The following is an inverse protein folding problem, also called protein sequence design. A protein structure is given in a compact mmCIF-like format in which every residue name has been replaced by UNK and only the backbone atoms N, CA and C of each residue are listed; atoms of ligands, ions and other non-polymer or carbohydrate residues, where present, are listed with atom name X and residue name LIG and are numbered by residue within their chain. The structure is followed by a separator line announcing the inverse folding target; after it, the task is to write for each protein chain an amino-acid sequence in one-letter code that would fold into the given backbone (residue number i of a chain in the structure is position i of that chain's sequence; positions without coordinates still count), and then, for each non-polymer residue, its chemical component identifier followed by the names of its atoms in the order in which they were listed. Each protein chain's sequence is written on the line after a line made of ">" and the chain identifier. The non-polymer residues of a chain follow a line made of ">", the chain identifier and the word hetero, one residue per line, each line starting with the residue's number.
data_IF_777608237930
#
_entry.id   IF_777608237930
#
_cell.length_a   1.000
_cell.length_b   1.000
_cell.length_c   1.000
_cell.angle_alpha   90.00
_cell.angle_beta   90.00
_cell.angle_gamma   90.00
#
_symmetry.space_group_name_H-M   'P 1'
#
loop_
_entity.id
_entity.type
_entity.pdbx_description
1 polymer ?
#
# COMPACT_ATOMS: atom_id res chain seq x y z
N UNK A 1 -2.25 -35.43 -7.72
CA UNK A 1 -1.98 -35.84 -5.99
C UNK A 1 -0.51 -36.16 -6.15
N UNK A 2 0.69 -35.89 -5.22
CA UNK A 2 1.65 -36.40 -4.46
C UNK A 2 1.66 -38.14 -4.53
N UNK A 3 2.41 -38.18 -5.12
CA UNK A 3 2.44 -39.94 -5.10
C UNK A 3 2.56 -40.13 -2.83
N UNK A 4 1.69 -41.52 -2.51
CA UNK A 4 2.26 -41.43 -1.13
C UNK A 4 3.13 -42.33 -0.88
N UNK A 5 3.96 -41.53 0.10
CA UNK A 5 5.40 -41.60 0.37
C UNK A 5 5.62 -43.42 1.18
N UNK A 6 6.56 -43.81 0.35
CA UNK A 6 7.15 -45.54 0.47
C UNK A 6 8.04 -45.02 1.69
N UNK A 7 7.88 -45.68 2.88
CA UNK A 7 7.98 -45.82 3.81
C UNK A 7 9.36 -46.98 4.42
N UNK A 8 9.22 -47.73 3.17
CA UNK A 8 10.13 -48.66 3.24
C UNK A 8 11.09 -48.24 2.42
N UNK A 9 10.82 -47.92 1.52
CA UNK A 9 12.23 -47.06 0.64
C UNK A 9 13.02 -45.73 1.65
N UNK A 10 11.96 -44.96 2.20
CA UNK A 10 12.49 -43.89 2.88
C UNK A 10 13.81 -44.35 4.23
N UNK A 11 12.94 -45.50 4.57
CA UNK A 11 14.03 -46.30 5.83
C UNK A 11 14.91 -46.60 5.24
N UNK A 12 15.27 -47.37 3.93
CA UNK A 12 16.35 -48.15 3.09
C UNK A 12 17.39 -46.65 2.81
N UNK A 13 16.43 -45.61 2.47
CA UNK A 13 17.55 -44.29 1.85
C UNK A 13 17.95 -43.70 3.10
N UNK A 14 17.69 -43.72 4.27
CA UNK A 14 17.87 -43.35 5.20
C UNK A 14 19.30 -43.60 6.28
N UNK A 15 19.17 -45.15 5.70
CA UNK A 15 20.95 -45.92 6.28
C UNK A 15 21.78 -45.76 4.94
N UNK A 16 21.70 -45.80 3.84
CA UNK A 16 22.71 -44.76 2.96
C UNK A 16 22.90 -43.74 2.64
N UNK A 17 22.21 -42.70 3.55
CA UNK A 17 22.59 -41.43 3.34
C UNK A 17 23.83 -40.89 4.03
N UNK A 18 25.11 -40.39 3.11
CA UNK A 18 26.03 -40.24 4.22
C UNK A 18 26.58 -39.41 5.07
N UNK A 19 25.17 -38.28 4.94
CA UNK A 19 24.83 -37.16 5.84
C UNK A 19 24.68 -38.05 7.37
N UNK A 20 24.05 -39.19 6.98
CA UNK A 20 23.19 -39.80 8.48
C UNK A 20 24.20 -40.22 8.73
N UNK A 21 25.45 -40.62 8.32
CA UNK A 21 26.51 -41.62 8.99
C UNK A 21 27.75 -40.33 9.60
N UNK A 22 27.56 -39.18 9.31
CA UNK A 22 28.92 -37.70 9.76
C UNK A 22 27.59 -37.36 10.94
N UNK A 23 26.37 -37.04 11.36
CA UNK A 23 25.28 -36.85 12.72
C UNK A 23 25.10 -37.33 13.64
N UNK A 24 25.79 -38.96 13.62
CA UNK A 24 25.90 -40.06 14.37
C UNK A 24 26.92 -39.56 15.63
N UNK A 25 27.63 -38.55 15.27
CA UNK A 25 29.15 -38.44 16.48
C UNK A 25 28.51 -37.13 17.08
N UNK A 26 28.06 -36.33 16.54
CA UNK A 26 27.59 -35.00 16.87
C UNK A 26 26.17 -34.83 17.52
N UNK A 27 26.26 -34.55 19.19
CA UNK A 27 25.31 -34.57 19.67
C UNK A 27 25.37 -32.84 20.67
N UNK A 28 25.13 -32.10 20.60
CA UNK A 28 25.25 -31.18 21.16
C UNK A 28 23.61 -29.73 21.30
N UNK A 29 22.81 -30.47 20.18
CA UNK A 29 21.45 -30.10 20.77
C UNK A 29 20.34 -31.38 19.69
N UNK A 30 20.56 -31.63 19.16
CA UNK A 30 19.86 -32.66 18.55
C UNK A 30 20.36 -34.45 19.47
N UNK A 31 19.14 -34.92 19.44
CA UNK A 31 18.82 -36.25 20.35
C UNK A 31 18.28 -37.02 18.78
N UNK A 32 19.06 -38.08 18.56
CA UNK A 32 18.34 -39.25 17.67
C UNK A 32 18.43 -40.41 17.57
N UNK A 33 17.03 -40.69 17.44
CA UNK A 33 16.94 -42.09 18.28
C UNK A 33 16.14 -43.38 16.67
N UNK A 34 16.24 -44.41 17.01
CA UNK A 34 15.76 -45.19 16.29
C UNK A 34 14.38 -45.60 16.41
N UNK A 35 13.20 -45.55 15.71
CA UNK A 35 11.72 -45.62 16.24
C UNK A 35 11.07 -46.16 15.42
N UNK A 36 10.11 -47.28 16.04
CA UNK A 36 9.09 -48.33 15.01
C UNK A 36 8.08 -47.41 14.98
N UNK A 37 8.03 -47.73 13.56
CA UNK A 37 6.68 -46.78 13.14
C UNK A 37 5.14 -48.00 13.25
N UNK A 38 4.33 -47.24 13.97
CA UNK A 38 2.84 -48.56 14.40
C UNK A 38 2.55 -48.86 12.45
N UNK A 39 2.48 -50.48 12.67
CA UNK A 39 2.70 -50.95 11.59
C UNK A 39 3.73 -51.41 10.34
N UNK A 40 4.14 -50.99 10.76
CA UNK A 40 5.55 -51.58 10.12
C UNK A 40 6.86 -52.44 10.55
N UNK A 41 7.52 -53.37 10.04
CA UNK A 41 8.45 -53.66 10.53
C UNK A 41 10.32 -53.43 10.29
N UNK A 42 10.09 -51.61 10.10
CA UNK A 42 10.79 -50.68 10.03
C UNK A 42 11.13 -49.78 10.71
N UNK A 43 12.37 -49.07 11.08
CA UNK A 43 12.86 -48.66 12.10
C UNK A 43 13.49 -47.28 11.63
N UNK A 44 12.54 -45.77 11.81
CA UNK A 44 12.90 -44.98 11.38
C UNK A 44 13.66 -44.04 12.15
N UNK A 45 14.98 -43.13 11.62
CA UNK A 45 15.85 -42.60 12.29
C UNK A 45 15.23 -41.01 12.38
N UNK A 46 15.20 -41.07 14.03
CA UNK A 46 14.58 -39.48 14.26
C UNK A 46 14.60 -39.21 15.21
N UNK A 47 14.42 -37.35 15.20
CA UNK A 47 15.17 -36.57 16.33
C UNK A 47 13.74 -36.35 17.15
N UNK A 48 14.25 -36.33 18.47
CA UNK A 48 13.53 -36.25 19.75
C UNK A 48 13.79 -35.29 20.60
N UNK A 49 14.76 -34.37 19.98
CA UNK A 49 15.06 -33.23 21.03
C UNK A 49 13.55 -32.03 21.44
N UNK A 50 12.74 -31.63 20.20
CA UNK A 50 11.48 -31.27 21.11
C UNK A 50 10.53 -31.55 21.58
N UNK A 51 10.32 -33.38 22.03
CA UNK A 51 9.32 -33.68 22.35
C UNK A 51 7.98 -34.58 21.09
N UNK A 52 8.93 -34.11 20.04
CA UNK A 52 8.25 -34.19 18.85
C UNK A 52 8.79 -35.09 17.80
N UNK A 53 8.60 -36.28 17.44
CA UNK A 53 9.32 -37.51 16.59
C UNK A 53 9.38 -36.60 15.36
N UNK A 54 10.68 -36.17 14.80
CA UNK A 54 11.03 -35.51 13.27
C UNK A 54 11.85 -36.99 12.59
N UNK A 55 11.36 -37.63 12.02
CA UNK A 55 12.24 -37.99 11.06
C UNK A 55 13.09 -37.48 10.49
N UNK A 56 14.45 -37.65 10.17
CA UNK A 56 15.16 -37.43 9.18
C UNK A 56 15.08 -37.91 7.98
N UNK A 57 15.34 -36.48 7.65
CA UNK A 57 14.92 -36.46 5.42
C UNK A 57 16.18 -36.95 4.89
N UNK A 58 15.95 -38.19 4.24
CA UNK A 58 17.39 -38.34 2.74
C UNK A 58 17.01 -37.44 1.90
N UNK A 59 18.36 -37.16 1.49
CA UNK A 59 18.32 -35.99 0.48
C UNK A 59 17.49 -36.35 -0.45
N UNK A 60 16.90 -37.67 -1.15
CA UNK A 60 16.39 -37.83 -2.16
C UNK A 60 14.74 -37.15 -2.22
N UNK A 61 14.71 -37.42 -0.70
CA UNK A 61 13.25 -37.04 -0.14
C UNK A 61 13.17 -35.41 0.02
N UNK A 62 13.51 -34.69 0.33
CA UNK A 62 13.31 -33.60 0.57
C UNK A 62 12.41 -32.34 -0.20
N UNK A 63 12.81 -32.52 -1.52
CA UNK A 63 12.16 -32.14 -2.56
C UNK A 63 10.49 -32.42 -2.61
N UNK A 64 10.14 -33.93 -2.84
CA UNK A 64 8.83 -34.16 -2.48
C UNK A 64 7.73 -34.48 -1.02
N UNK A 65 8.97 -34.06 0.17
CA UNK A 65 8.13 -33.00 0.88
C UNK A 65 7.84 -32.36 0.60
N UNK A 66 8.22 -31.05 0.40
CA UNK A 66 8.32 -29.51 -0.24
C UNK A 66 6.99 -29.99 -0.68
N UNK A 67 7.18 -30.15 -1.80
CA UNK A 67 6.21 -30.10 -2.72
C UNK A 67 4.68 -30.69 -2.12
N UNK A 68 4.81 -31.73 -1.50
CA UNK A 68 3.56 -32.28 -0.73
C UNK A 68 2.98 -31.21 0.13
N UNK A 69 4.06 -30.40 0.82
CA UNK A 69 3.64 -29.83 2.02
C UNK A 69 2.90 -27.95 1.64
N UNK A 70 4.00 -27.56 0.14
CA UNK A 70 3.84 -26.30 -0.41
C UNK A 70 2.25 -26.23 -1.20
N UNK A 71 2.54 -27.03 -1.89
CA UNK A 71 1.43 -27.58 -2.74
C UNK A 71 -0.20 -27.06 -2.57
N UNK A 72 -0.25 -27.47 -0.92
CA UNK A 72 -1.31 -27.45 -0.62
C UNK A 72 -2.02 -26.36 -0.24
N UNK A 73 -1.70 -24.95 -0.19
CA UNK A 73 -1.76 -23.74 -0.39
C UNK A 73 -1.15 -22.66 -0.86
N UNK A 74 0.46 -23.01 -1.19
CA UNK A 74 0.98 -21.81 -1.74
C UNK A 74 1.66 -20.91 -0.61
N UNK A 75 2.17 -21.83 0.75
CA UNK A 75 2.56 -20.53 1.73
C UNK A 75 3.95 -19.85 1.79
N UNK A 76 3.63 -18.63 2.05
CA UNK A 76 5.07 -17.94 2.26
C UNK A 76 6.24 -18.91 2.72
N UNK A 77 7.12 -18.44 2.45
CA UNK A 77 8.67 -18.98 2.88
C UNK A 77 8.43 -19.32 4.74
N UNK A 78 8.09 -18.39 5.43
CA UNK A 78 8.18 -18.46 6.70
C UNK A 78 7.19 -19.36 7.24
N UNK A 79 6.48 -19.35 6.57
CA UNK A 79 4.98 -20.28 6.94
C UNK A 79 5.46 -21.93 6.70
N UNK A 80 6.10 -21.88 5.13
CA UNK A 80 6.40 -23.13 4.52
C UNK A 80 7.42 -23.93 5.05
N UNK A 81 8.52 -23.00 6.12
CA UNK A 81 9.82 -23.24 6.87
C UNK A 81 8.71 -23.87 7.89
N UNK A 82 7.89 -23.63 8.69
CA UNK A 82 7.38 -23.75 10.06
C UNK A 82 6.90 -25.45 9.41
N UNK A 83 6.08 -25.24 8.42
CA UNK A 83 5.24 -26.21 8.03
C UNK A 83 6.10 -27.73 8.19
N UNK A 84 7.30 -27.68 7.57
CA UNK A 84 8.54 -28.63 7.47
C UNK A 84 8.95 -29.46 8.21
N UNK A 85 9.15 -27.79 9.33
CA UNK A 85 10.39 -28.26 10.44
C UNK A 85 9.42 -29.07 11.59
N UNK A 86 8.20 -28.59 11.82
CA UNK A 86 7.49 -29.32 12.78
C UNK A 86 7.39 -30.93 12.29
N UNK A 87 7.12 -31.19 11.39
CA UNK A 87 7.35 -32.84 11.39
C UNK A 87 8.92 -33.80 10.69
N UNK A 88 9.51 -32.71 9.91
CA UNK A 88 10.50 -33.49 9.33
C UNK A 88 11.76 -32.62 9.84
N UNK A 89 12.86 -33.35 9.66
CA UNK A 89 14.45 -32.55 9.59
C UNK A 89 15.42 -33.21 9.05
N UNK A 90 15.92 -32.12 8.30
CA UNK A 90 17.34 -32.07 7.17
C UNK A 90 18.26 -31.43 7.43
N UNK A 91 19.69 -31.70 7.10
CA UNK A 91 20.32 -30.47 7.58
C UNK A 91 20.27 -29.39 6.24
N UNK A 92 20.29 -27.73 6.50
CA UNK A 92 19.92 -26.69 5.66
C UNK A 92 18.43 -26.71 5.19
N UNK A 93 17.32 -27.29 5.53
CA UNK A 93 16.01 -27.05 5.34
C UNK A 93 15.62 -25.90 5.19
N UNK A 94 16.14 -24.93 5.81
CA UNK A 94 15.65 -23.16 6.09
C UNK A 94 16.26 -22.76 4.50
N UNK A 95 17.26 -22.89 3.86
CA UNK A 95 17.64 -22.49 2.43
C UNK A 95 17.36 -23.10 1.06
N UNK A 96 16.75 -24.55 1.42
CA UNK A 96 16.19 -25.39 0.41
C UNK A 96 14.91 -25.08 0.32
N UNK A 97 14.07 -25.07 1.21
CA UNK A 97 12.48 -24.86 1.34
C UNK A 97 12.37 -23.02 0.89
N UNK A 98 13.45 -22.30 1.40
CA UNK A 98 13.38 -20.43 1.35
C UNK A 98 13.28 -20.71 -0.18
N UNK A 99 14.46 -21.07 -0.83
CA UNK A 99 14.75 -20.95 -2.38
C UNK A 99 13.67 -21.97 -3.24
N UNK A 100 13.27 -22.86 -2.71
CA UNK A 100 11.73 -23.88 -3.19
C UNK A 100 11.09 -22.86 -3.76
N UNK A 101 10.43 -22.09 -2.88
CA UNK A 101 9.43 -21.81 -2.48
C UNK A 101 9.81 -20.43 -3.16
N UNK A 102 10.43 -19.38 -3.40
CA UNK A 102 10.94 -18.32 -4.32
C UNK A 102 11.17 -18.54 -5.89
N UNK A 103 11.01 -19.98 -6.00
CA UNK A 103 11.15 -20.61 -7.44
C UNK A 103 10.05 -21.21 -7.64
N UNK A 104 8.41 -21.33 -6.79
CA UNK A 104 7.75 -21.99 -7.79
C UNK A 104 6.85 -21.65 -8.73
N UNK A 105 6.87 -21.88 -9.17
CA UNK A 105 6.09 -20.78 -10.57
C UNK A 105 4.82 -20.16 -10.48
N UNK A 106 3.73 -21.07 -10.05
CA UNK A 106 2.56 -20.69 -9.24
C UNK A 106 2.69 -19.67 -8.72
N UNK A 107 3.44 -19.39 -7.28
CA UNK A 107 3.26 -18.35 -6.24
C UNK A 107 3.96 -17.11 -7.34
N UNK A 108 4.85 -17.05 -8.28
CA UNK A 108 5.67 -16.38 -9.03
C UNK A 108 4.66 -15.65 -9.58
N UNK A 109 3.84 -16.02 -10.19
CA UNK A 109 2.79 -15.62 -11.14
C UNK A 109 1.04 -15.22 -10.51
N UNK A 110 0.80 -15.83 -9.07
CA UNK A 110 -0.16 -15.45 -8.30
C UNK A 110 0.46 -14.66 -7.22
N UNK A 111 1.34 -14.20 -7.12
CA UNK A 111 1.80 -13.32 -5.86
C UNK A 111 2.16 -12.28 -6.17
N UNK A 112 1.00 -10.97 -5.78
CA UNK A 112 1.84 -9.55 -6.07
C UNK A 112 3.43 -9.60 -5.04
N UNK A 113 4.14 -9.27 -5.94
CA UNK A 113 5.35 -9.17 -5.32
C UNK A 113 5.40 -7.16 -5.02
N UNK A 114 4.82 -7.01 -3.75
CA UNK A 114 5.98 -5.35 -3.36
C UNK A 114 6.74 -5.30 -3.49
N UNK A 115 6.52 -4.77 -5.16
CA UNK A 115 7.83 -3.80 -5.73
C UNK A 115 8.89 -2.88 -4.58
N UNK A 116 9.96 -2.97 -4.81
CA UNK A 116 10.80 -1.75 -4.43
C UNK A 116 10.20 -0.98 -4.27
N UNK A 117 9.85 -0.17 -3.04
CA UNK A 117 9.17 1.49 -3.44
C UNK A 117 10.81 2.39 -3.77
N UNK A 118 10.15 2.51 -5.08
CA UNK A 118 11.13 4.12 -5.51
C UNK A 118 11.22 4.79 -4.68
N UNK A 119 12.30 5.81 -4.16
CA UNK A 119 12.59 6.70 -3.32
C UNK A 119 11.47 7.78 -3.94
N UNK A 120 10.49 8.44 -3.27
CA UNK A 120 9.29 9.69 -3.80
C UNK A 120 10.30 10.71 -4.29
N UNK A 121 10.21 10.91 -5.58
CA UNK A 121 10.88 11.94 -5.98
C UNK A 121 10.65 13.20 -5.10
N UNK A 122 12.09 13.94 -5.09
CA UNK A 122 12.12 15.70 -4.01
C UNK A 122 11.71 16.40 -4.92
N UNK A 123 10.13 16.81 -4.80
CA UNK A 123 9.80 18.04 -5.69
C UNK A 123 10.69 19.35 -4.78
N UNK A 124 10.88 20.86 -5.36
CA UNK A 124 11.41 22.04 -4.88
C UNK A 124 10.32 22.24 -3.35
N UNK A 125 10.55 22.31 -2.24
CA UNK A 125 9.33 22.92 -1.80
C UNK A 125 9.26 24.48 -2.03
N UNK A 126 7.91 25.14 -2.25
CA UNK A 126 7.48 26.53 -2.50
C UNK A 126 7.93 27.15 -1.63
N UNK A 127 8.18 28.46 -2.28
CA UNK A 127 9.22 29.57 -1.05
C UNK A 127 7.87 30.45 -0.45
N UNK A 128 6.88 30.31 -1.66
CA UNK A 128 5.89 31.55 -0.39
C UNK A 128 4.17 30.67 -0.88
N UNK A 129 3.61 30.98 -0.15
CA UNK A 129 1.70 30.73 0.17
C UNK A 129 1.33 30.80 -1.16
N UNK A 130 0.43 30.08 -1.94
CA UNK A 130 0.32 30.12 -2.75
C UNK A 130 1.18 30.51 -3.99
N UNK A 131 2.36 30.13 -4.38
CA UNK A 131 3.19 30.03 -5.61
C UNK A 131 2.43 28.75 -6.21
N UNK A 132 2.44 27.69 -5.59
CA UNK A 132 2.04 26.23 -6.34
C UNK A 132 0.91 25.62 -5.75
N UNK A 133 -0.56 25.88 -6.90
CA UNK A 133 -1.51 25.00 -6.35
C UNK A 133 -1.74 24.14 -7.26
N UNK A 134 -2.84 23.13 -6.52
CA UNK A 134 -3.21 21.38 -6.97
C UNK A 134 -4.35 21.60 -6.46
N UNK A 135 -5.31 21.15 -8.12
CA UNK A 135 -6.69 21.40 -8.25
C UNK A 135 -6.89 19.69 -8.68
N UNK A 136 -8.05 19.16 -8.20
CA UNK A 136 -8.74 18.15 -8.72
C UNK A 136 -9.95 18.07 -8.91
N UNK A 137 -10.71 17.39 -9.57
CA UNK A 137 -12.51 17.17 -9.30
C UNK A 137 -12.98 16.26 -8.32
N UNK A 138 -13.68 16.26 -7.53
CA UNK A 138 -14.26 15.29 -6.21
C UNK A 138 -15.45 15.26 -6.95
N UNK A 139 -16.15 14.11 -7.43
CA UNK A 139 -17.71 13.87 -7.07
C UNK A 139 -17.86 12.88 -8.35
N UNK A 140 -19.37 12.36 -8.93
CA UNK A 140 -20.25 13.37 -8.64
C UNK A 140 -21.41 12.65 -7.28
N UNK A 141 -21.32 13.28 -6.44
CA UNK A 141 -22.32 13.42 -4.78
C UNK A 141 -23.49 13.53 -5.30
N UNK A 142 -24.29 13.18 -4.52
CA UNK A 142 -26.07 13.42 -4.33
C UNK A 142 -26.20 14.69 -4.68
N UNK A 143 -27.04 14.89 -5.91
CA UNK A 143 -27.38 16.65 -5.59
C UNK A 143 -27.89 17.09 -4.73
N UNK A 144 -27.40 18.61 -4.83
CA UNK A 144 -27.44 19.43 -3.73
C UNK A 144 -27.41 21.07 -4.16
N UNK A 145 -28.69 21.79 -3.92
CA UNK A 145 -29.11 22.95 -4.13
C UNK A 145 -28.60 22.67 -5.98
N UNK A 146 -28.37 21.89 -6.55
CA UNK A 146 -28.06 21.78 -7.71
C UNK A 146 -26.32 21.33 -8.10
N UNK A 147 -25.77 21.54 -7.32
CA UNK A 147 -24.05 20.99 -7.22
C UNK A 147 -24.19 19.93 -7.18
N UNK A 148 -23.43 19.00 -7.86
CA UNK A 148 -23.09 17.42 -8.07
C UNK A 148 -21.47 17.38 -8.03
N UNK A 149 -20.50 17.95 -8.08
CA UNK A 149 -18.97 18.34 -7.91
C UNK A 149 -18.43 18.74 -7.00
N UNK A 150 -17.39 19.38 -7.02
CA UNK A 150 -17.09 19.91 -6.19
C UNK A 150 -15.18 20.06 -6.97
N UNK A 151 -14.96 21.46 -6.98
CA UNK A 151 -13.25 21.73 -7.99
C UNK A 151 -12.64 21.51 -5.98
N UNK A 152 -11.86 20.91 -5.65
CA UNK A 152 -11.16 20.75 -4.90
C UNK A 152 -9.84 21.97 -4.94
N UNK A 153 -9.19 22.71 -4.14
CA UNK A 153 -7.57 23.52 -4.39
C UNK A 153 -7.04 23.67 -3.08
N UNK A 154 -5.80 23.07 -3.32
CA UNK A 154 -5.19 22.87 -1.98
C UNK A 154 -3.89 23.95 -2.56
N UNK A 155 -3.24 24.84 -1.73
CA UNK A 155 -1.98 25.29 -1.85
C UNK A 155 -0.94 24.50 -1.25
N UNK A 156 0.14 24.35 -2.03
CA UNK A 156 0.95 23.06 -1.81
C UNK A 156 1.64 23.78 -0.43
N UNK A 157 2.24 24.82 -0.14
CA UNK A 157 3.38 25.77 0.77
C UNK A 157 2.57 25.33 1.87
N UNK A 158 1.37 26.17 2.43
CA UNK A 158 0.48 26.20 3.52
C UNK A 158 -0.56 25.32 3.80
N UNK A 159 -0.64 24.31 2.55
CA UNK A 159 -1.69 23.15 2.33
C UNK A 159 -2.99 23.71 2.76
N UNK A 160 -3.34 25.31 2.83
CA UNK A 160 -4.49 25.59 2.49
C UNK A 160 -5.61 25.18 1.84
N UNK A 161 -6.87 24.44 2.20
CA UNK A 161 -8.04 24.04 1.14
C UNK A 161 -8.68 25.19 0.82
N UNK A 162 -8.92 24.93 -0.89
CA UNK A 162 -10.31 25.61 -0.86
C UNK A 162 -11.53 24.65 -1.58
N UNK A 163 -12.69 24.84 -1.18
CA UNK A 163 -14.09 23.90 -1.62
C UNK A 163 -14.87 24.32 -2.58
N UNK A 164 -14.66 24.60 -3.87
CA UNK A 164 -15.73 24.85 -4.19
C UNK A 164 -16.68 24.02 -5.32
N UNK A 165 -17.94 25.02 -4.66
CA UNK A 165 -18.99 23.64 -5.69
C UNK A 165 -19.41 23.48 -6.88
N UNK A 166 -19.43 22.61 -7.21
CA UNK A 166 -19.56 23.01 -9.27
C UNK A 166 -21.27 22.24 -9.61
N UNK A 167 -21.57 22.73 -10.84
CA UNK A 167 -23.36 21.76 -10.73
C UNK A 167 -22.76 21.04 -11.73
N UNK A 168 -21.52 21.31 -13.09
CA UNK A 168 -21.29 20.32 -13.68
C UNK A 168 -19.19 20.54 -13.70
N UNK A 169 -18.84 19.83 -14.89
CA UNK A 169 -17.08 19.74 -14.87
C UNK A 169 -16.80 20.30 -16.31
N UNK A 170 -17.32 20.77 -16.78
CA UNK A 170 -16.94 21.78 -17.93
C UNK A 170 -15.98 22.68 -17.59
N UNK A 171 -15.04 23.04 -19.06
CA UNK A 171 -13.64 23.68 -18.59
C UNK A 171 -14.57 25.20 -18.39
N UNK A 172 -15.36 25.61 -19.32
CA UNK A 172 -15.61 26.98 -18.90
C UNK A 172 -16.29 27.06 -17.27
N UNK A 173 -17.19 26.25 -16.83
CA UNK A 173 -17.37 26.45 -15.02
C UNK A 173 -16.13 26.28 -14.44
N UNK A 174 -15.11 25.55 -14.74
CA UNK A 174 -14.01 25.69 -13.99
C UNK A 174 -13.64 26.65 -14.02
N UNK A 175 -13.10 27.19 -15.34
CA UNK A 175 -12.45 28.01 -15.23
C UNK A 175 -12.54 29.60 -14.71
N UNK A 176 -13.72 29.90 -14.50
CA UNK A 176 -14.60 30.72 -13.90
C UNK A 176 -14.61 30.47 -12.21
N UNK A 177 -15.19 29.27 -11.82
CA UNK A 177 -15.47 29.15 -10.74
C UNK A 177 -13.91 29.11 -9.96
N UNK A 178 -12.69 28.88 -10.56
CA UNK A 178 -11.45 29.01 -10.25
C UNK A 178 -10.86 30.60 -10.17
N UNK A 179 -11.32 30.95 -11.33
CA UNK A 179 -10.88 32.35 -11.25
C UNK A 179 -11.85 33.15 -9.70
N UNK A 180 -12.75 32.84 -9.98
CA UNK A 180 -13.49 34.20 -9.35
C UNK A 180 -13.44 33.32 -7.26
N UNK A 181 -13.22 32.20 -6.90
CA UNK A 181 -13.28 31.63 -5.90
C UNK A 181 -11.05 31.50 -5.43
N UNK A 182 -10.32 31.58 -6.35
CA UNK A 182 -8.98 31.40 -5.72
C UNK A 182 -8.04 32.15 -6.34
N UNK A 183 -8.12 32.97 -7.87
CA UNK A 183 -7.42 34.15 -8.22
C UNK A 183 -7.69 35.51 -7.79
N UNK A 184 -9.13 35.60 -7.51
CA UNK A 184 -9.39 37.29 -7.30
C UNK A 184 -9.09 37.33 -5.76
N UNK A 185 -9.02 36.07 -4.83
CA UNK A 185 -8.71 35.77 -3.38
C UNK A 185 -7.06 35.79 -3.09
N UNK A 186 -6.25 35.21 -3.81
CA UNK A 186 -5.11 34.80 -3.29
C UNK A 186 -4.39 35.22 -4.75
N UNK A 187 -4.38 35.99 -5.48
CA UNK A 187 -3.33 36.15 -6.61
C UNK A 187 -3.57 34.81 -7.82
N UNK A 188 -2.70 35.31 -8.90
CA UNK A 188 -2.20 34.56 -9.97
C UNK A 188 -1.23 33.39 -9.24
N UNK A 189 -1.03 32.23 -9.51
CA UNK A 189 -0.01 31.55 -8.82
C UNK A 189 1.26 31.34 -9.79
N UNK A 190 2.45 30.84 -9.46
CA UNK A 190 3.66 30.13 -10.80
C UNK A 190 3.25 28.91 -11.11
N UNK A 191 2.35 28.68 -10.54
CA UNK A 191 2.60 26.80 -10.94
C UNK A 191 0.89 26.10 -10.65
N UNK A 192 0.84 25.49 -11.46
CA UNK A 192 -0.61 24.78 -11.10
C UNK A 192 -1.04 23.34 -11.40
N UNK A 193 -0.91 22.72 -10.45
CA UNK A 193 -0.73 20.61 -10.83
C UNK A 193 -2.33 20.32 -11.20
N UNK A 194 -2.65 19.49 -11.35
CA UNK A 194 -3.77 18.74 -12.05
C UNK A 194 -3.61 17.44 -12.88
N UNK A 195 -4.71 17.16 -12.34
CA UNK A 195 -4.40 15.27 -13.06
C UNK A 195 -4.68 15.38 -14.64
N UNK A 196 -4.86 14.51 -15.19
CA UNK A 196 -5.06 14.06 -16.96
C UNK A 196 -6.73 14.08 -16.97
N UNK A 197 -7.33 14.98 -16.33
CA UNK A 197 -8.50 15.43 -16.87
C UNK A 197 -8.80 15.82 -18.10
N UNK A 198 -10.11 15.33 -18.81
CA UNK A 198 -10.16 16.04 -20.36
C UNK A 198 -10.87 17.55 -20.11
N UNK A 199 -11.41 18.41 -18.78
CA UNK A 199 -11.39 19.83 -18.69
C UNK A 199 -9.96 20.57 -18.39
N UNK A 200 -9.64 19.71 -17.71
CA UNK A 200 -7.80 20.57 -17.49
C UNK A 200 -7.04 20.40 -18.83
N UNK A 201 -7.08 19.28 -19.82
CA UNK A 201 -6.06 19.29 -21.02
C UNK A 201 -6.82 20.50 -21.95
N UNK A 202 -8.10 20.40 -21.57
CA UNK A 202 -8.91 21.58 -23.20
C UNK A 202 -8.26 22.86 -23.18
N UNK A 203 -8.27 23.46 -24.97
CA UNK A 203 -8.08 24.06 -25.41
C UNK A 203 -7.77 25.73 -24.56
N UNK A 204 -9.41 25.72 -24.09
CA UNK A 204 -9.47 26.26 -23.03
C UNK A 204 -8.74 26.76 -21.94
N UNK A 205 -8.51 25.63 -21.11
CA UNK A 205 -7.63 25.77 -19.72
C UNK A 205 -6.82 26.13 -20.21
N UNK A 206 -5.98 25.95 -21.15
CA UNK A 206 -4.54 26.09 -21.83
C UNK A 206 -4.27 27.73 -21.84
N UNK A 207 -5.64 28.13 -22.05
CA UNK A 207 -5.44 29.38 -22.82
C UNK A 207 -5.51 30.30 -21.84
N UNK A 208 -6.26 30.27 -21.04
CA UNK A 208 -6.88 30.61 -19.42
C UNK A 208 -5.28 30.70 -18.79
N UNK A 209 -4.38 29.66 -18.75
CA UNK A 209 -3.41 29.39 -17.78
C UNK A 209 -2.25 30.40 -18.93
N UNK A 210 -2.20 30.18 -20.42
CA UNK A 210 -1.56 31.29 -20.47
C UNK A 210 -1.70 32.59 -21.02
N UNK A 211 -3.15 32.88 -20.41
CA UNK A 211 -3.41 34.45 -19.49
C UNK A 211 -2.81 35.32 -18.83
N UNK A 212 -3.00 34.16 -17.59
CA UNK A 212 -2.44 34.31 -16.63
C UNK A 212 -0.83 34.15 -16.03
N UNK A 213 -0.54 33.83 -17.42
CA UNK A 213 1.09 33.70 -17.18
C UNK A 213 1.79 31.85 -16.21
N UNK A 214 0.74 31.23 -15.95
CA UNK A 214 0.47 30.19 -15.08
C UNK A 214 1.17 28.50 -15.97
N UNK A 215 2.30 28.27 -14.99
CA UNK A 215 2.81 26.69 -15.57
C UNK A 215 2.38 25.97 -15.14
N UNK A 216 1.41 25.41 -16.02
CA UNK A 216 0.46 24.23 -15.85
C UNK A 216 1.63 22.51 -15.95
N UNK A 217 1.12 21.90 -14.67
CA UNK A 217 1.98 20.74 -14.58
C UNK A 217 0.72 19.44 -14.69
N UNK A 218 0.21 18.62 -15.49
CA UNK A 218 0.05 17.61 -15.30
C UNK A 218 0.56 16.20 -14.40
N UNK A 219 -0.02 15.59 -13.17
CA UNK A 219 0.89 14.36 -13.30
C UNK A 219 0.36 13.34 -13.87
N UNK A 220 1.54 12.57 -14.18
CA UNK A 220 1.35 10.97 -14.88
C UNK A 220 0.31 10.10 -14.37
N UNK A 221 -0.38 9.03 -15.07
CA UNK A 221 -1.48 8.28 -14.41
C UNK A 221 -1.05 7.56 -13.68
N UNK A 222 0.11 7.37 -13.28
CA UNK A 222 0.94 5.85 -13.03
C UNK A 222 1.57 6.44 -11.36
N UNK A 223 1.18 8.19 -11.35
CA UNK A 223 2.14 9.10 -10.03
C UNK A 223 1.15 9.82 -9.50
N UNK A 224 0.12 9.39 -8.89
CA UNK A 224 -1.03 9.92 -8.07
C UNK A 224 -0.66 10.86 -6.66
N UNK A 225 0.82 10.27 -6.18
CA UNK A 225 1.52 10.77 -5.19
C UNK A 225 1.73 12.21 -5.85
N UNK A 226 2.41 12.35 -6.53
CA UNK A 226 1.60 13.83 -7.42
C UNK A 226 1.08 15.10 -6.85
N UNK A 227 -0.31 14.32 -7.08
CA UNK A 227 -1.39 15.01 -6.47
C UNK A 227 -1.88 14.70 -4.87
N UNK A 228 -1.09 14.14 -4.31
CA UNK A 228 -1.59 13.29 -3.14
C UNK A 228 -2.25 14.40 -1.97
N UNK A 229 -1.64 15.47 -2.16
CA UNK A 229 -2.34 16.28 -0.85
C UNK A 229 -4.16 16.99 -1.31
N UNK A 230 -4.07 16.91 -2.53
CA UNK A 230 -5.51 16.74 -3.09
C UNK A 230 -6.75 15.73 -2.81
N UNK A 231 -6.07 14.08 -2.71
CA UNK A 231 -6.73 12.98 -2.78
C UNK A 231 -6.49 13.62 -1.27
N UNK A 232 -5.59 13.58 -0.20
CA UNK A 232 -6.32 13.55 1.15
C UNK A 232 -7.25 14.45 1.35
N UNK A 233 -7.50 15.76 0.89
CA UNK A 233 -8.31 16.51 0.95
C UNK A 233 -9.63 15.64 1.16
N UNK A 234 -9.86 15.34 -0.52
CA UNK A 234 -10.68 14.35 -0.91
C UNK A 234 -11.59 13.00 0.29
N UNK A 235 -10.22 12.63 0.66
CA UNK A 235 -10.88 11.27 1.38
C UNK A 235 -11.22 12.23 2.90
N UNK A 236 -10.76 13.68 3.45
CA UNK A 236 -11.15 14.40 4.82
C UNK A 236 -12.73 15.07 4.17
N UNK A 237 -12.89 15.44 3.25
CA UNK A 237 -14.32 15.90 2.95
C UNK A 237 -15.11 14.65 2.61
N UNK A 238 -14.99 13.78 2.33
CA UNK A 238 -15.83 12.36 1.83
C UNK A 238 -16.33 12.03 3.86
N UNK A 239 -15.16 12.04 4.47
CA UNK A 239 -15.26 11.81 5.77
C UNK A 239 -16.72 12.33 6.97
N UNK A 240 -15.66 13.59 6.34
CA UNK A 240 -16.96 15.30 7.18
C UNK A 240 -18.43 14.86 6.84
N UNK A 241 -18.61 15.02 5.33
CA UNK A 241 -19.79 15.13 4.88
C UNK A 241 -20.75 13.96 5.14
N UNK A 242 -20.01 12.25 5.55
CA UNK A 242 -21.01 11.52 5.93
C UNK A 242 -20.73 11.09 7.53
N UNK A 243 -20.28 12.33 7.87
CA UNK A 243 -20.52 11.95 9.45
C UNK A 243 -21.71 13.17 10.11
N UNK A 244 -21.53 13.64 9.12
CA UNK A 244 -23.00 15.11 9.46
C UNK A 244 -24.29 14.28 8.63
N UNK A 245 -24.17 13.23 7.93
CA UNK A 245 -25.61 12.39 7.63
C UNK A 245 -26.58 13.22 7.09
N UNK A 246 -26.26 13.51 6.19
CA UNK A 246 -27.26 14.65 5.22
C UNK A 246 -27.08 14.92 3.86
N UNK A 247 -27.99 14.62 3.30
CA UNK A 247 -28.21 14.81 1.30
C UNK A 247 -27.51 16.77 1.12
N UNK A 248 -28.00 17.33 2.10
CA UNK A 248 -27.47 19.03 1.86
C UNK A 248 -26.30 19.20 2.49
N UNK A 249 -25.68 18.47 1.78
CA UNK A 249 -23.76 18.51 1.98
C UNK A 249 -23.55 20.05 1.48
N UNK A 250 -23.85 20.93 0.27
CA UNK A 250 -23.87 22.56 0.43
C UNK A 250 -24.03 22.75 1.85
N UNK A 251 -24.47 22.71 2.61
CA UNK A 251 -25.05 23.86 3.49
C UNK A 251 -24.25 23.69 4.73
N UNK A 252 -23.24 22.69 4.53
CA UNK A 252 -22.73 22.23 5.74
C UNK A 252 -21.12 22.18 4.93
N UNK A 253 -20.97 22.45 3.67
CA UNK A 253 -19.62 22.81 3.56
C UNK A 253 -18.44 23.87 4.19
N UNK A 254 -18.98 24.87 4.09
CA UNK A 254 -18.26 25.76 4.83
C UNK A 254 -17.82 25.57 6.19
N UNK A 255 -18.59 25.17 6.73
CA UNK A 255 -18.62 24.41 8.27
C UNK A 255 -16.94 23.35 8.15
N UNK A 256 -17.44 22.38 7.56
CA UNK A 256 -16.07 21.63 7.02
C UNK A 256 -14.65 22.22 6.79
N UNK A 257 -15.10 23.07 5.50
CA UNK A 257 -13.81 23.97 5.20
C UNK A 257 -13.19 24.43 6.40
N UNK A 258 -13.71 24.85 7.20
CA UNK A 258 -13.67 25.55 8.34
C UNK A 258 -12.85 25.18 9.38
N UNK A 259 -13.10 23.75 9.77
CA UNK A 259 -12.69 22.43 10.33
C UNK A 259 -11.53 21.84 9.88
N UNK A 260 -11.62 21.90 8.92
CA UNK A 260 -10.29 21.41 7.58
C UNK A 260 -9.27 22.63 8.02
N UNK A 261 -9.52 23.95 8.05
CA UNK A 261 -8.55 24.97 7.61
C UNK A 261 -7.74 25.01 8.97
N UNK A 262 -9.07 24.76 9.81
CA UNK A 262 -8.14 24.96 11.50
C UNK A 262 -7.48 23.83 12.28
N UNK A 263 -7.50 22.79 11.53
CA UNK A 263 -7.23 21.37 12.30
C UNK A 263 -4.98 21.49 11.86
N UNK A 264 -4.94 21.61 12.88
CA UNK A 264 -3.64 21.76 13.87
C UNK A 264 -2.79 20.13 13.10
N UNK A 265 -1.66 20.69 12.35
CA UNK A 265 -0.70 19.31 12.09
C UNK A 265 0.61 18.92 12.39
N UNK A 266 0.70 18.02 13.12
CA UNK A 266 2.13 17.52 14.05
C UNK A 266 3.05 17.58 12.12
N UNK A 267 4.29 17.63 12.25
CA UNK A 267 4.78 18.66 13.19
C UNK A 267 4.91 19.61 13.53
N UNK A 268 4.11 20.38 12.37
CA UNK A 268 4.35 21.98 12.20
C UNK A 268 3.82 22.35 13.80
N UNK A 269 2.83 21.93 13.97
CA UNK A 269 2.26 22.42 15.63
C UNK A 269 1.36 23.65 15.07
N UNK A 270 1.19 23.95 14.12
CA UNK A 270 -0.01 24.98 13.76
C UNK A 270 -1.00 24.48 12.34
N UNK A 271 -1.88 25.02 12.34
CA UNK A 271 -3.33 25.17 11.66
C UNK A 271 -3.03 25.81 10.07
N UNK A 272 -3.45 25.26 8.88
CA UNK A 272 -3.54 25.63 7.50
C UNK A 272 -3.95 27.26 7.85
N UNK A 273 -4.89 27.79 8.47
CA UNK A 273 -4.93 29.15 8.24
C UNK A 273 -4.26 30.12 9.70
N UNK A 274 -3.65 29.49 10.44
CA UNK A 274 -2.35 29.67 10.75
C UNK A 274 -1.31 30.51 10.20
N UNK A 275 -0.96 29.01 8.82
CA UNK A 275 0.47 29.97 8.16
C UNK A 275 -0.16 30.31 6.99
N UNK A 276 -1.44 30.50 6.61
CA UNK A 276 -1.75 31.99 5.65
C UNK A 276 -1.81 33.19 6.63
N UNK A 277 -2.98 33.20 7.41
CA UNK A 277 -2.95 34.33 8.41
C UNK A 277 -2.38 34.79 9.19
N UNK A 278 -0.99 34.05 9.41
CA UNK A 278 -0.61 34.19 10.94
C UNK A 278 -1.12 34.21 12.11
N UNK A 279 -2.67 34.05 12.30
CA UNK A 279 -2.93 34.07 13.32
C UNK A 279 -4.21 32.63 13.48
N UNK A 280 -4.21 32.07 14.10
CA UNK A 280 -6.04 31.03 14.29
C UNK A 280 -6.94 32.14 13.73
N UNK A 281 -7.93 31.02 13.02
CA UNK A 281 -9.37 31.82 13.23
C UNK A 281 -10.15 31.49 14.03
N UNK A 282 -10.79 32.70 15.49
CA UNK A 282 -11.99 32.21 16.20
C UNK A 282 -13.32 31.03 15.30
N UNK A 283 -12.83 30.20 16.08
CA UNK A 283 -14.00 28.80 15.79
C UNK A 283 -14.94 29.65 17.41
N UNK A 284 -16.68 29.47 16.79
CA UNK A 284 -17.21 30.09 18.27
C UNK A 284 -17.48 28.70 18.93
N UNK A 285 -17.30 29.09 20.35
CA UNK A 285 -17.23 28.17 21.22
C UNK A 285 -16.95 29.07 22.42
#
# INVERSE_FOLDING_TARGET
>A
MPSPMDYEEFARAQLSDEVFQLLKPYTYSLKFQFLKVPGMDTELFCDVSTGRCRPFVPKEFHRQIFETIHNLSHPGVRATVKLVVDPFLWPGYMKDVAEWTRCCVPCQRGKIQRHMVRPLGTYPVPRHRFDHVHIDLFGPLPPSRGYTYVLACVDRFSRWPEVIPLKDIKAETIEFEFYANWIARFGVHESLTSDQGRQFESQLFREFAQLLGVKVVHTTPYHPQANGSVERLHYQLKSAIRAHATERWISILPYISLGISESVKEPLNCSFAEMVYGTPIALSG
#
